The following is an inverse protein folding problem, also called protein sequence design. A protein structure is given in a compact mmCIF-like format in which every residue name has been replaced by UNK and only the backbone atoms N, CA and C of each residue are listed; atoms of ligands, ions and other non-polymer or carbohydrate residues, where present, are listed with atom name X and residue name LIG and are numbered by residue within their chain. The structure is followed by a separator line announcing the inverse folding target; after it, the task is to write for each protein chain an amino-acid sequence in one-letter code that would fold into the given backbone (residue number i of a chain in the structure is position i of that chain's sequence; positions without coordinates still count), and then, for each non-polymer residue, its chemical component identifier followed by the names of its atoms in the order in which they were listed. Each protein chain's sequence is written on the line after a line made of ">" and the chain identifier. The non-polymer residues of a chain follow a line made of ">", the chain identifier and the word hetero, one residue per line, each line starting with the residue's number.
data_IF_099637236787
#
_entry.id   IF_099637236787
#
_cell.length_a   1.000
_cell.length_b   1.000
_cell.length_c   1.000
_cell.angle_alpha   90.00
_cell.angle_beta   90.00
_cell.angle_gamma   90.00
#
_symmetry.space_group_name_H-M   'P 1'
#
loop_
_entity.id
_entity.type
_entity.pdbx_description
1 polymer ?
#
# COMPACT_ATOMS: atom_id res chain seq x y z
N UNK A 1 -36.09 3.09 0.24
CA UNK A 1 -34.61 3.14 -0.37
C UNK A 1 -34.61 1.82 -0.89
N UNK A 2 -34.67 1.73 -2.04
CA UNK A 2 -34.14 -0.03 -3.15
C UNK A 2 -32.96 0.58 -3.39
N UNK A 3 -32.60 -1.54 -3.49
CA UNK A 3 -31.13 -1.66 -3.67
C UNK A 3 -30.90 -1.14 -5.16
N UNK A 4 -31.48 -0.95 -6.17
CA UNK A 4 -31.32 -0.39 -7.37
C UNK A 4 -30.22 1.34 -6.67
N UNK A 5 -31.03 2.14 -6.12
CA UNK A 5 -30.64 2.90 -5.90
C UNK A 5 -29.60 3.51 -4.84
N UNK A 6 -29.17 2.38 -4.35
CA UNK A 6 -27.50 2.14 -3.98
C UNK A 6 -26.77 1.61 -4.48
N UNK A 7 -26.97 1.23 -5.55
CA UNK A 7 -25.67 0.55 -6.43
C UNK A 7 -25.49 1.82 -7.43
N UNK A 8 -26.89 2.61 -8.18
CA UNK A 8 -26.48 4.13 -8.87
C UNK A 8 -25.73 5.09 -7.99
N UNK A 9 -25.82 4.96 -6.74
CA UNK A 9 -24.63 6.06 -6.07
C UNK A 9 -23.76 5.40 -6.01
N UNK A 10 -23.53 3.92 -5.55
CA UNK A 10 -22.31 3.55 -5.33
C UNK A 10 -21.47 3.54 -7.14
N UNK A 11 -21.70 3.51 -8.02
CA UNK A 11 -21.82 3.86 -9.06
C UNK A 11 -20.77 5.26 -9.63
N UNK A 12 -21.65 6.22 -9.38
CA UNK A 12 -21.86 7.70 -9.11
C UNK A 12 -20.40 8.43 -8.09
N UNK A 13 -20.55 7.71 -7.06
CA UNK A 13 -19.48 8.16 -6.15
C UNK A 13 -17.82 7.58 -6.55
N UNK A 14 -18.06 6.18 -7.43
CA UNK A 14 -16.82 5.50 -7.87
C UNK A 14 -16.10 6.68 -9.10
N UNK A 15 -17.04 6.88 -10.11
CA UNK A 15 -16.38 7.99 -10.53
C UNK A 15 -16.08 9.05 -10.62
N UNK A 16 -16.87 9.72 -9.50
CA UNK A 16 -15.92 11.22 -8.87
C UNK A 16 -15.20 10.68 -8.53
N UNK A 17 -14.81 9.53 -7.78
CA UNK A 17 -13.66 9.46 -6.64
C UNK A 17 -12.04 9.08 -8.11
N UNK A 18 -12.50 8.76 -9.01
CA UNK A 18 -11.76 8.66 -10.33
C UNK A 18 -10.97 9.69 -10.54
N UNK A 19 -12.55 10.60 -10.93
CA UNK A 19 -12.15 11.79 -11.77
C UNK A 19 -10.89 12.32 -10.92
N UNK A 20 -11.12 12.68 -9.67
CA UNK A 20 -10.55 13.62 -8.63
C UNK A 20 -9.00 13.17 -8.83
N UNK A 21 -8.93 11.55 -8.60
CA UNK A 21 -7.61 11.05 -8.38
C UNK A 21 -6.72 11.23 -10.25
N UNK A 22 -7.53 11.26 -11.07
CA UNK A 22 -6.72 11.83 -12.42
C UNK A 22 -6.49 13.19 -12.36
N UNK A 23 -7.25 13.96 -11.86
CA UNK A 23 -7.22 15.34 -11.69
C UNK A 23 -5.83 16.06 -11.00
N UNK A 24 -5.71 14.99 -9.57
CA UNK A 24 -4.41 14.88 -8.69
C UNK A 24 -3.37 14.88 -9.29
N UNK A 25 -3.38 13.36 -10.18
CA UNK A 25 -2.27 12.96 -10.85
C UNK A 25 -1.67 14.15 -11.50
N UNK A 26 -2.98 14.99 -12.67
CA UNK A 26 -2.38 15.51 -13.29
C UNK A 26 -1.92 17.02 -13.47
N UNK A 27 -1.97 17.43 -11.69
CA UNK A 27 -2.10 18.86 -10.91
C UNK A 27 -0.15 18.48 -10.82
N UNK A 28 -0.17 16.70 -10.16
CA UNK A 28 1.35 17.11 -10.10
C UNK A 28 2.44 16.42 -11.31
N UNK A 29 1.61 16.12 -12.15
CA UNK A 29 2.77 16.62 -13.45
C UNK A 29 2.92 16.96 -14.34
N UNK A 30 1.75 18.52 -13.77
CA UNK A 30 2.17 19.75 -14.22
C UNK A 30 3.03 20.69 -13.11
N UNK A 31 3.60 20.38 -12.18
CA UNK A 31 4.50 20.96 -11.30
C UNK A 31 5.79 20.27 -11.49
N UNK A 32 6.11 19.05 -12.24
CA UNK A 32 7.30 18.75 -12.27
C UNK A 32 7.76 19.25 -13.60
N UNK A 33 7.40 19.95 -14.57
CA UNK A 33 7.48 20.94 -15.74
C UNK A 33 8.11 22.31 -15.63
N UNK A 34 8.53 22.59 -14.28
CA UNK A 34 8.83 24.12 -14.23
C UNK A 34 10.21 23.68 -14.53
N UNK A 35 10.50 24.57 -15.76
CA UNK A 35 12.29 24.44 -15.88
C UNK A 35 13.28 25.32 -14.81
N UNK A 36 13.77 24.59 -14.14
CA UNK A 36 14.76 25.39 -12.85
C UNK A 36 15.58 26.69 -13.65
N UNK A 37 15.91 27.89 -12.87
CA UNK A 37 16.35 29.07 -13.06
C UNK A 37 17.69 28.52 -13.78
N UNK A 38 18.53 28.72 -14.37
CA UNK A 38 19.69 28.42 -14.61
C UNK A 38 20.90 29.00 -13.87
N UNK A 39 22.26 27.98 -13.85
CA UNK A 39 23.14 28.57 -12.80
C UNK A 39 23.63 29.57 -13.68
N UNK A 40 23.99 30.63 -12.95
CA UNK A 40 25.22 31.67 -13.70
C UNK A 40 26.75 31.40 -13.65
N UNK A 41 27.46 31.19 -14.42
CA UNK A 41 28.59 30.96 -14.26
C UNK A 41 29.52 31.08 -13.68
N UNK A 42 30.63 31.34 -12.73
CA UNK A 42 31.89 31.89 -12.46
C UNK A 42 32.52 31.90 -13.22
N UNK A 43 32.93 33.84 -13.32
CA UNK A 43 33.98 33.72 -14.48
C UNK A 43 35.79 32.97 -14.36
N UNK A 44 36.28 32.61 -15.42
CA UNK A 44 37.35 32.40 -15.38
C UNK A 44 38.32 33.14 -15.49
N UNK A 45 39.48 33.85 -14.62
CA UNK A 45 41.42 33.84 -15.00
C UNK A 45 41.66 33.44 -16.03
N UNK A 46 42.61 33.60 -16.75
CA UNK A 46 43.31 33.57 -18.08
C UNK A 46 44.55 32.55 -17.45
N UNK A 47 44.81 31.63 -18.19
CA UNK A 47 46.05 30.84 -18.02
C UNK A 47 47.32 31.51 -18.28
N UNK A 48 48.49 31.51 -18.12
CA UNK A 48 49.87 31.58 -18.55
C UNK A 48 50.65 31.04 -18.11
N UNK A 49 51.07 30.35 -19.20
CA UNK A 49 51.95 28.81 -19.91
C UNK A 49 53.53 29.93 -19.50
N UNK A 50 54.08 28.50 -18.48
CA UNK A 50 55.73 29.14 -18.79
C UNK A 50 56.36 27.84 -18.18
N UNK A 51 57.13 26.83 -19.19
CA UNK A 51 57.88 26.22 -18.78
C UNK A 51 59.25 26.40 -17.89
N UNK A 52 59.36 25.00 -17.22
CA UNK A 52 60.96 24.80 -16.19
C UNK A 52 62.30 25.12 -16.96
N UNK A 53 63.21 24.50 -16.32
CA UNK A 53 63.24 24.00 -15.02
C UNK A 53 64.69 24.32 -14.28
N UNK A 54 65.03 23.72 -13.05
CA UNK A 54 66.65 23.27 -12.83
C UNK A 54 66.62 24.38 -11.07
N UNK A 55 67.05 23.40 -10.60
CA UNK A 55 68.05 23.41 -9.13
C UNK A 55 68.56 24.22 -8.27
N UNK A 56 68.71 23.73 -6.93
CA UNK A 56 69.52 24.24 -6.06
C UNK A 56 69.15 24.80 -4.57
N UNK A 57 69.10 24.13 -3.71
CA UNK A 57 69.93 24.42 -2.39
C UNK A 57 69.31 25.31 -1.17
N UNK A 58 69.32 24.87 0.25
CA UNK A 58 69.82 25.56 1.34
C UNK A 58 68.57 26.07 1.94
N UNK A 59 68.17 25.69 2.97
CA UNK A 59 68.34 26.50 4.57
C UNK A 59 68.11 28.05 4.65
N UNK A 60 67.43 28.45 5.16
CA UNK A 60 67.35 29.16 6.56
C UNK A 60 66.35 29.36 7.55
N UNK A 61 66.36 29.47 9.06
CA UNK A 61 65.25 29.34 9.83
C UNK A 61 65.39 31.36 9.82
N UNK A 62 64.61 31.79 10.17
CA UNK A 62 64.61 32.75 11.77
C UNK A 62 63.52 33.55 11.57
N UNK A 63 62.13 33.82 12.31
CA UNK A 63 62.04 34.82 13.23
C UNK A 63 61.65 36.26 12.83
N UNK A 64 60.76 36.87 12.79
CA UNK A 64 60.38 37.76 13.71
C UNK A 64 58.70 38.56 13.39
N UNK A 65 58.25 38.62 14.81
CA UNK A 65 56.92 39.02 15.12
C UNK A 65 56.43 40.28 14.71
N UNK A 66 55.23 40.45 15.31
CA UNK A 66 54.07 40.24 15.30
C UNK A 66 53.01 40.77 14.50
N UNK A 67 51.20 40.97 14.79
CA UNK A 67 50.76 41.80 15.44
C UNK A 67 48.94 41.28 15.30
N UNK A 68 47.95 42.03 15.70
CA UNK A 68 47.32 41.63 16.42
C UNK A 68 45.72 40.73 16.25
N UNK A 69 44.89 40.39 17.21
CA UNK A 69 43.11 40.11 17.03
C UNK A 69 42.44 39.73 16.11
N UNK A 70 41.44 39.02 15.37
CA UNK A 70 40.55 39.08 15.58
C UNK A 70 39.60 37.50 16.04
N UNK A 71 38.60 37.63 16.13
CA UNK A 71 37.53 37.21 16.59
C UNK A 71 37.06 35.54 15.84
N UNK A 72 37.50 34.57 16.79
CA UNK A 72 36.97 33.24 16.60
C UNK A 72 35.34 33.03 16.56
N UNK A 73 34.66 33.24 16.46
CA UNK A 73 33.24 32.69 15.15
C UNK A 73 33.33 31.45 15.90
N UNK A 74 32.91 30.64 17.03
CA UNK A 74 32.86 29.62 17.02
C UNK A 74 31.31 29.42 16.23
N UNK A 75 31.24 28.72 15.26
CA UNK A 75 30.21 27.96 14.34
C UNK A 75 29.48 26.79 14.78
N UNK A 76 28.46 27.11 15.83
CA UNK A 76 27.75 25.70 16.28
C UNK A 76 27.24 25.11 15.04
N UNK A 77 27.79 23.67 15.23
CA UNK A 77 26.96 22.60 13.83
C UNK A 77 25.38 22.83 14.47
N UNK A 78 24.65 22.77 13.27
CA UNK A 78 23.20 22.17 13.32
C UNK A 78 23.28 20.91 13.82
N UNK A 79 22.30 20.68 14.12
CA UNK A 79 21.75 19.26 14.91
C UNK A 79 21.52 17.99 13.34
N UNK A 80 21.48 16.74 13.41
CA UNK A 80 21.42 15.85 12.95
C UNK A 80 20.70 16.10 11.92
N UNK A 81 20.27 16.32 10.87
CA UNK A 81 19.20 16.23 9.90
C UNK A 81 19.35 14.59 10.15
N UNK A 82 18.09 13.94 10.03
CA UNK A 82 17.83 12.22 9.85
C UNK A 82 17.76 12.17 8.33
N UNK A 83 18.87 11.31 7.74
CA UNK A 83 19.13 11.05 6.36
C UNK A 83 18.01 10.61 5.62
N UNK A 84 17.41 10.51 4.54
CA UNK A 84 16.61 9.86 3.72
C UNK A 84 16.41 8.43 4.11
N UNK A 85 17.39 7.56 4.72
CA UNK A 85 16.72 6.35 5.22
C UNK A 85 16.00 6.21 6.50
N UNK A 86 16.35 7.19 7.06
CA UNK A 86 15.93 7.47 8.33
C UNK A 86 14.30 7.60 8.46
N UNK A 87 13.87 8.36 7.43
CA UNK A 87 12.52 8.99 7.28
C UNK A 87 11.80 7.86 6.65
N UNK A 88 12.65 7.40 5.78
CA UNK A 88 11.74 5.99 5.11
C UNK A 88 11.43 4.72 6.01
N UNK A 89 12.69 4.86 6.67
CA UNK A 89 12.33 3.72 7.95
C UNK A 89 11.19 3.92 9.01
N UNK A 90 11.27 5.12 9.04
CA UNK A 90 10.25 5.66 10.32
C UNK A 90 8.52 5.65 9.32
N UNK A 91 8.72 6.36 8.11
CA UNK A 91 7.45 6.35 7.48
C UNK A 91 7.25 4.80 7.06
N UNK A 92 7.74 4.10 6.83
CA UNK A 92 7.11 2.47 6.74
C UNK A 92 7.01 1.96 8.30
N UNK A 93 7.65 2.70 9.03
CA UNK A 93 7.00 1.97 10.67
C UNK A 93 5.56 2.48 11.17
N UNK A 94 5.26 3.78 10.35
CA UNK A 94 4.38 4.33 10.49
C UNK A 94 2.92 3.50 10.48
N UNK A 95 3.53 3.80 8.49
CA UNK A 95 2.64 2.75 7.91
C UNK A 95 2.33 1.40 8.17
N UNK A 96 3.43 0.58 8.69
CA UNK A 96 2.89 -0.60 9.28
C UNK A 96 2.13 -0.51 10.47
N UNK A 97 2.10 0.45 11.20
CA UNK A 97 1.27 0.37 12.68
C UNK A 97 -0.01 0.81 12.31
N UNK A 98 -0.27 1.89 11.31
CA UNK A 98 -0.98 2.43 10.79
C UNK A 98 -2.21 1.42 10.42
N UNK A 99 -1.70 0.83 9.61
CA UNK A 99 -2.04 -0.70 8.62
C UNK A 99 -2.29 -2.02 9.51
N UNK A 100 -1.29 -2.40 10.66
CA UNK A 100 -1.85 -3.31 11.63
C UNK A 100 -3.12 -2.57 12.39
N UNK A 101 -3.59 -1.71 12.79
CA UNK A 101 -4.74 -1.50 12.82
C UNK A 101 -5.93 -1.70 12.28
N UNK A 102 -5.80 -1.19 11.43
CA UNK A 102 -6.73 -1.63 10.07
C UNK A 102 -7.09 -3.07 9.79
N UNK A 103 -5.81 -4.05 9.70
CA UNK A 103 -5.90 -5.18 9.83
C UNK A 103 -6.12 -5.77 10.73
N UNK A 104 -6.61 -5.88 12.43
CA UNK A 104 -6.73 -5.89 13.02
C UNK A 104 -8.33 -5.35 13.23
N UNK A 105 -8.69 -4.00 12.98
CA UNK A 105 -10.12 -3.66 13.24
C UNK A 105 -11.25 -4.89 11.94
N UNK A 106 -10.32 -5.09 10.11
CA UNK A 106 -10.83 -5.78 9.67
C UNK A 106 -11.09 -7.50 10.23
N UNK A 107 -10.09 -7.47 10.74
CA UNK A 107 -10.32 -9.45 11.58
C UNK A 107 -10.67 -9.43 12.39
N UNK A 108 -11.37 -8.11 13.33
CA UNK A 108 -12.27 -8.12 14.63
C UNK A 108 -14.05 -8.35 14.08
N UNK A 109 -14.36 -7.19 12.83
CA UNK A 109 -15.27 -7.53 12.12
C UNK A 109 -15.67 -8.78 10.80
N UNK A 110 -14.87 -9.42 10.63
CA UNK A 110 -14.88 -10.59 10.04
C UNK A 110 -14.81 -11.56 11.12
N UNK A 111 -14.30 -11.88 12.12
CA UNK A 111 -14.79 -12.45 13.24
C UNK A 111 -15.90 -12.35 13.95
N UNK A 112 -16.57 -11.04 13.52
CA UNK A 112 -18.26 -11.44 14.13
C UNK A 112 -19.21 -11.67 13.30
N UNK A 113 -18.90 -11.74 12.00
CA UNK A 113 -19.50 -12.46 10.55
C UNK A 113 -19.42 -13.52 10.67
N UNK A 114 -18.78 -14.20 11.24
CA UNK A 114 -18.26 -15.67 10.91
C UNK A 114 -19.45 -16.70 11.27
N UNK A 115 -20.45 -16.59 12.70
CA UNK A 115 -21.69 -17.44 13.27
C UNK A 115 -22.61 -17.15 11.73
N UNK A 116 -22.55 -16.00 11.48
CA UNK A 116 -23.68 -15.68 10.47
C UNK A 116 -23.18 -16.37 9.15
N UNK A 117 -22.22 -16.03 8.76
CA UNK A 117 -21.69 -17.07 6.91
C UNK A 117 -21.88 -18.63 7.47
N UNK A 118 -21.49 -19.08 8.40
CA UNK A 118 -21.45 -20.62 8.82
C UNK A 118 -23.11 -20.71 8.70
N UNK A 119 -24.27 -19.92 9.55
CA UNK A 119 -25.41 -20.03 9.58
C UNK A 119 -26.31 -20.00 7.85
N UNK A 120 -25.27 -19.39 7.10
CA UNK A 120 -25.92 -19.60 5.87
C UNK A 120 -25.50 -20.57 4.60
N UNK A 121 -24.31 -21.56 5.42
CA UNK A 121 -23.99 -22.71 4.79
C UNK A 121 -22.55 -22.58 4.15
N UNK A 122 -21.57 -21.52 4.54
CA UNK A 122 -19.78 -21.40 4.00
C UNK A 122 -19.04 -21.60 5.68
N UNK A 123 -18.06 -22.29 5.09
CA UNK A 123 -17.54 -22.92 6.07
C UNK A 123 -15.82 -22.93 6.18
N UNK A 124 -15.73 -22.02 6.88
CA UNK A 124 -14.32 -21.12 6.99
C UNK A 124 -12.94 -22.18 7.10
N UNK A 125 -12.32 -22.09 6.00
CA UNK A 125 -11.72 -23.77 6.33
C UNK A 125 -10.23 -22.85 7.29
N UNK A 126 -9.45 -21.75 6.03
CA UNK A 126 -8.75 -20.91 6.69
C UNK A 126 -8.66 -19.81 6.77
N UNK A 127 -7.46 -18.78 6.95
CA UNK A 127 -7.59 -17.15 5.87
C UNK A 127 -6.22 -16.98 6.19
N UNK A 128 -5.46 -16.33 5.19
CA UNK A 128 -4.74 -15.91 5.05
C UNK A 128 -4.57 -13.85 5.82
N UNK A 129 -3.36 -13.42 5.95
CA UNK A 129 -3.20 -12.01 6.20
C UNK A 129 -1.85 -11.98 5.09
N UNK A 130 -1.60 -11.37 4.26
CA UNK A 130 -0.85 -10.35 3.46
C UNK A 130 -0.39 -9.40 4.04
N UNK A 131 1.08 -9.10 5.03
CA UNK A 131 1.51 -8.03 4.94
C UNK A 131 2.50 -7.37 4.54
N UNK A 132 2.34 -6.46 3.93
CA UNK A 132 3.07 -5.72 2.51
C UNK A 132 2.47 -4.03 2.35
N UNK A 133 3.16 -3.16 1.79
CA UNK A 133 2.68 -1.47 1.66
C UNK A 133 0.74 -1.61 1.61
N UNK A 134 0.20 -2.69 1.06
CA UNK A 134 -1.32 -2.81 1.04
C UNK A 134 -1.21 -3.72 1.61
N UNK A 135 -2.13 -4.23 3.19
CA UNK A 135 -2.17 -5.11 3.75
C UNK A 135 -3.80 -5.98 2.91
N UNK A 136 -3.37 -7.27 3.18
CA UNK A 136 -4.73 -7.88 3.35
C UNK A 136 -5.16 -9.51 3.47
N UNK A 137 -6.68 -9.59 3.98
CA UNK A 137 -6.91 -10.52 4.57
C UNK A 137 -7.58 -11.29 3.41
N UNK A 138 -7.34 -12.75 3.20
CA UNK A 138 -7.64 -13.75 2.08
C UNK A 138 -8.31 -14.99 3.10
N UNK A 139 -9.75 -14.53 3.36
CA UNK A 139 -10.31 -15.76 3.78
C UNK A 139 -10.92 -16.99 3.03
N UNK A 140 -11.08 -18.31 2.91
CA UNK A 140 -11.15 -19.67 2.05
C UNK A 140 -12.39 -20.43 2.77
N UNK A 141 -13.19 -20.78 2.46
CA UNK A 141 -14.51 -20.80 2.69
C UNK A 141 -14.92 -21.92 1.52
N UNK A 142 -15.39 -22.97 1.92
CA UNK A 142 -16.34 -23.90 1.39
C UNK A 142 -17.26 -24.28 1.34
N UNK A 143 -18.46 -24.25 0.54
CA UNK A 143 -19.70 -24.45 0.51
C UNK A 143 -20.64 -25.92 1.14
N UNK A 144 -21.07 -25.82 2.32
CA UNK A 144 -21.98 -26.61 2.76
C UNK A 144 -23.51 -26.17 2.69
N UNK A 145 -24.23 -26.98 1.92
CA UNK A 145 -25.31 -26.91 1.09
C UNK A 145 -26.47 -26.38 2.35
N UNK A 146 -27.33 -25.46 2.45
CA UNK A 146 -27.91 -25.17 3.12
C UNK A 146 -29.80 -24.77 2.74
N UNK A 147 -30.51 -23.84 3.30
CA UNK A 147 -31.86 -23.58 2.54
C UNK A 147 -31.89 -21.61 2.32
N UNK A 148 -32.62 -21.40 1.47
CA UNK A 148 -32.76 -20.10 1.50
C UNK A 148 -33.46 -19.54 2.39
N UNK A 149 -34.23 -20.05 3.48
CA UNK A 149 -34.40 -18.99 4.98
C UNK A 149 -33.18 -19.24 5.57
N UNK A 150 -31.90 -20.06 5.62
CA UNK A 150 -30.77 -19.61 6.28
C UNK A 150 -29.83 -18.67 5.98
N UNK A 151 -30.15 -18.62 4.63
CA UNK A 151 -28.79 -17.50 3.70
C UNK A 151 -30.25 -15.86 4.61
N UNK A 152 -31.36 -15.80 4.38
CA UNK A 152 -32.22 -14.88 5.06
C UNK A 152 -31.83 -14.43 6.26
N UNK A 153 -31.87 -15.52 7.02
CA UNK A 153 -31.30 -14.85 8.54
C UNK A 153 -30.38 -14.96 8.95
N UNK A 154 -28.85 -15.50 8.11
CA UNK A 154 -27.90 -14.58 8.15
C UNK A 154 -27.53 -13.30 7.74
N UNK A 155 -28.46 -13.17 6.54
CA UNK A 155 -28.59 -11.18 6.05
C UNK A 155 -29.13 -10.46 7.52
N UNK A 156 -30.17 -10.55 7.87
CA UNK A 156 -30.53 -10.00 9.18
C UNK A 156 -29.43 -10.14 10.43
N UNK A 157 -28.81 -11.22 10.77
CA UNK A 157 -27.59 -10.98 11.75
C UNK A 157 -26.20 -10.39 11.33
N UNK A 158 -26.22 -9.88 9.76
CA UNK A 158 -25.04 -8.91 9.47
C UNK A 158 -25.52 -7.84 9.12
N UNK A 159 -26.46 -7.36 9.42
CA UNK A 159 -27.53 -6.16 9.06
C UNK A 159 -26.05 -4.62 9.47
N UNK A 160 -25.93 -5.12 10.48
CA UNK A 160 -24.81 -4.03 10.96
C UNK A 160 -23.35 -4.25 10.60
N UNK A 161 -22.89 -5.14 9.66
CA UNK A 161 -22.13 -5.55 9.92
C UNK A 161 -21.30 -5.71 7.96
N UNK A 162 -21.36 -4.38 7.63
CA UNK A 162 -21.31 -4.49 5.98
C UNK A 162 -19.88 -5.30 5.51
N UNK A 163 -18.88 -5.77 6.16
CA UNK A 163 -18.01 -6.60 6.05
C UNK A 163 -18.50 -8.08 5.52
N UNK A 164 -19.67 -8.44 6.59
CA UNK A 164 -19.16 -9.24 6.68
C UNK A 164 -20.82 -9.70 5.63
N UNK A 165 -21.67 -8.71 5.22
CA UNK A 165 -22.85 -8.58 4.34
C UNK A 165 -22.06 -8.89 2.87
N UNK A 166 -21.28 -8.46 2.54
CA UNK A 166 -20.17 -8.24 1.50
C UNK A 166 -19.56 -9.48 1.43
N UNK A 167 -19.21 -10.42 2.37
CA UNK A 167 -19.16 -11.36 2.20
C UNK A 167 -19.93 -12.31 1.67
N UNK A 168 -20.84 -12.74 2.57
CA UNK A 168 -22.06 -13.04 2.20
C UNK A 168 -22.50 -13.09 0.83
N UNK A 169 -22.94 -11.81 0.19
CA UNK A 169 -22.92 -12.26 -1.07
C UNK A 169 -21.70 -12.27 -2.18
N UNK A 170 -21.01 -11.80 -1.70
CA UNK A 170 -19.64 -12.85 -2.64
C UNK A 170 -19.89 -14.13 -2.81
N UNK A 171 -20.10 -14.63 -1.66
CA UNK A 171 -20.04 -16.22 -1.82
C UNK A 171 -21.54 -16.86 -2.26
N UNK A 172 -22.80 -16.25 -1.94
CA UNK A 172 -23.60 -16.41 -2.74
C UNK A 172 -23.58 -16.55 -4.19
N UNK A 173 -22.87 -15.23 -5.23
CA UNK A 173 -22.56 -15.64 -6.17
C UNK A 173 -21.64 -16.76 -6.83
N UNK A 174 -20.34 -16.55 -6.15
CA UNK A 174 -19.51 -17.23 -6.55
C UNK A 174 -20.06 -18.88 -6.33
N UNK A 175 -20.95 -19.34 -5.42
CA UNK A 175 -21.62 -20.48 -5.68
C UNK A 175 -22.37 -20.67 -6.55
N UNK A 176 -23.49 -19.84 -7.08
CA UNK A 176 -24.01 -19.75 -8.72
C UNK A 176 -23.17 -19.80 -9.57
N UNK A 177 -21.68 -19.13 -9.19
CA UNK A 177 -20.89 -18.97 -10.52
C UNK A 177 -20.45 -20.64 -11.11
N UNK A 178 -19.89 -21.64 -9.78
CA UNK A 178 -19.18 -22.56 -9.86
C UNK A 178 -20.40 -23.36 -10.58
N UNK A 179 -21.85 -23.80 -9.79
CA UNK A 179 -22.64 -24.70 -10.20
C UNK A 179 -22.55 -24.40 -12.00
N UNK A 180 -22.02 -23.55 -12.29
CA UNK A 180 -22.19 -23.14 -13.94
C UNK A 180 -20.48 -23.62 -14.83
N UNK A 181 -19.90 -23.80 -13.68
CA UNK A 181 -18.47 -24.15 -14.29
C UNK A 181 -17.99 -25.49 -14.51
N UNK A 182 -17.95 -26.50 -14.91
CA UNK A 182 -17.69 -27.86 -15.13
C UNK A 182 -16.46 -27.72 -15.90
N UNK A 183 -15.02 -28.71 -15.27
CA UNK A 183 -13.88 -28.67 -15.91
C UNK A 183 -13.57 -30.35 -15.44
N UNK A 184 -13.36 -30.99 -16.48
CA UNK A 184 -12.79 -32.70 -16.64
C UNK A 184 -11.44 -32.23 -15.92
N UNK A 185 -11.71 -33.73 -15.04
CA UNK A 185 -10.35 -33.99 -14.21
C UNK A 185 -10.13 -33.11 -13.13
N UNK A 186 -11.23 -32.41 -12.36
CA UNK A 186 -11.03 -31.12 -12.16
C UNK A 186 -11.83 -30.88 -10.80
N UNK A 187 -12.41 -31.08 -9.61
CA UNK A 187 -13.35 -30.63 -8.73
C UNK A 187 -13.27 -29.45 -8.03
N UNK A 188 -14.23 -29.02 -6.94
CA UNK A 188 -13.99 -27.99 -6.69
C UNK A 188 -13.99 -27.95 -5.33
N UNK A 189 -12.48 -27.10 -4.65
CA UNK A 189 -12.52 -27.22 -3.77
C UNK A 189 -12.78 -26.02 -2.93
N UNK A 190 -12.74 -24.78 -2.88
CA UNK A 190 -13.13 -23.93 -2.24
C UNK A 190 -13.30 -22.60 -3.13
N UNK A 191 -13.52 -21.24 -1.97
CA UNK A 191 -13.95 -20.15 -2.62
C UNK A 191 -12.45 -19.14 -1.76
N UNK A 192 -11.88 -18.15 -2.48
CA UNK A 192 -11.16 -17.41 -1.75
C UNK A 192 -11.90 -16.06 -2.11
N UNK A 193 -11.99 -14.95 -0.98
CA UNK A 193 -11.94 -13.72 -0.99
C UNK A 193 -11.26 -12.82 -0.75
N UNK A 194 -10.43 -12.23 -1.40
CA UNK A 194 -9.56 -11.52 -1.36
C UNK A 194 -10.01 -9.93 -1.16
N UNK A 195 -9.86 -9.67 0.71
CA UNK A 195 -9.91 -8.08 0.96
C UNK A 195 -8.89 -7.22 1.60
N UNK A 196 -8.95 -6.40 0.17
CA UNK A 196 -7.30 -5.52 0.20
C UNK A 196 -8.33 -4.58 -0.86
N UNK A 197 -7.64 -3.22 -1.03
CA UNK A 197 -7.71 -2.16 -1.58
C UNK A 197 -8.98 -2.28 -2.46
N UNK A 198 -8.25 -3.49 -3.46
CA UNK A 198 -9.32 -4.19 -4.49
C UNK A 198 -9.82 -5.56 -4.02
N UNK A 199 -11.03 -5.64 -4.20
CA UNK A 199 -11.81 -6.90 -3.77
C UNK A 199 -11.97 -7.95 -4.44
N UNK A 200 -11.31 -9.20 -5.11
CA UNK A 200 -11.14 -10.12 -5.28
C UNK A 200 -11.88 -11.36 -5.50
N UNK A 201 -12.75 -12.46 -5.89
CA UNK A 201 -13.04 -13.37 -5.65
C UNK A 201 -12.90 -14.76 -6.75
N UNK A 202 -11.76 -15.60 -5.92
CA UNK A 202 -11.61 -16.32 -6.50
C UNK A 202 -12.34 -18.05 -6.63
N UNK A 203 -12.38 -18.65 -7.50
CA UNK A 203 -12.96 -20.15 -7.47
C UNK A 203 -11.70 -21.12 -7.53
N UNK A 204 -11.63 -21.80 -6.52
CA UNK A 204 -10.11 -22.54 -7.06
C UNK A 204 -10.60 -24.24 -7.04
N UNK A 205 -10.40 -24.82 -7.77
CA UNK A 205 -10.54 -26.21 -8.46
C UNK A 205 -9.23 -27.15 -8.47
N UNK A 206 -8.86 -27.98 -7.70
CA UNK A 206 -7.97 -28.97 -7.66
C UNK A 206 -8.35 -29.85 -8.74
N UNK A 207 -7.38 -30.76 -8.86
CA UNK A 207 -7.49 -32.00 -9.74
C UNK A 207 -7.66 -33.15 -9.05
N UNK A 208 -9.11 -33.71 -9.49
CA UNK A 208 -9.49 -34.83 -8.96
C UNK A 208 -8.54 -36.18 -9.05
N UNK A 209 -7.50 -36.59 -9.56
CA UNK A 209 -6.98 -37.69 -9.90
C UNK A 209 -5.63 -37.61 -8.92
N UNK A 210 -5.32 -36.61 -8.43
CA UNK A 210 -4.35 -36.72 -7.47
C UNK A 210 -4.95 -36.79 -5.76
N UNK A 211 -5.79 -37.21 -5.27
CA UNK A 211 -6.28 -38.06 -3.87
C UNK A 211 -5.48 -38.60 -3.16
#
# INVERSE_FOLDING_TARGET
>A
MDLKGFVDRAKEAASTAAQKAQEAANAISAAATAPAPAPTAPATPPEAETEGPTEGTELAQAHSAPVPDAPKATLTAPAPAKGLGALANDALNELSAAGAQKVQELVTSFQQALPAIKSAGYELTEFEVELGVTPKLIPHFRHAAKSAEDVDAARAMLKDNKLGMMILVALLKAGDMHRQIRVAGFAFSHIEIEMGLIPCVRLQYKNDLVG
#
